data_IF_247510354072
#
_entry.id   IF_247510354072
#
_cell.length_a   1.000
_cell.length_b   1.000
_cell.length_c   1.000
_cell.angle_alpha   90.00
_cell.angle_beta   90.00
_cell.angle_gamma   90.00
#
_symmetry.space_group_name_H-M   'P 1'
#
loop_
_entity.id
_entity.type
_entity.pdbx_description
1 polymer ?
#
# COMPACT_ATOMS: atom_id res chain seq x y z
N UNK A 1 58.72 -6.90 6.43
CA UNK A 1 59.22 -7.59 4.94
C UNK A 1 58.64 -8.72 4.61
N UNK A 2 57.39 -8.73 4.13
CA UNK A 2 56.77 -10.16 3.41
C UNK A 2 57.30 -10.22 2.05
N UNK A 3 57.69 -11.36 2.29
CA UNK A 3 57.96 -12.63 0.98
C UNK A 3 56.79 -12.29 0.18
N UNK A 4 56.77 -11.78 -1.17
CA UNK A 4 56.15 -12.19 -2.65
C UNK A 4 56.23 -13.79 -2.69
N UNK A 5 56.13 -14.59 -2.41
CA UNK A 5 56.09 -16.24 -2.87
C UNK A 5 55.45 -15.85 -4.02
N UNK A 6 56.15 -15.56 -4.99
CA UNK A 6 55.89 -16.10 -6.57
C UNK A 6 55.57 -17.14 -6.92
N UNK A 7 54.71 -18.17 -6.84
CA UNK A 7 54.23 -19.23 -7.81
C UNK A 7 53.71 -19.04 -8.81
N UNK A 8 54.67 -20.08 -10.00
CA UNK A 8 54.44 -20.36 -11.37
C UNK A 8 53.05 -21.55 -11.74
N UNK A 9 52.37 -20.59 -12.63
CA UNK A 9 51.21 -21.60 -12.78
C UNK A 9 51.22 -21.37 -14.19
N UNK A 10 51.34 -22.89 -15.15
CA UNK A 10 50.69 -23.36 -16.38
C UNK A 10 49.65 -23.22 -16.91
N UNK A 11 48.35 -22.45 -17.37
CA UNK A 11 47.46 -23.03 -18.11
C UNK A 11 47.46 -22.36 -19.33
N UNK A 12 46.83 -24.07 -19.89
CA UNK A 12 46.80 -23.80 -21.78
C UNK A 12 45.41 -22.72 -21.92
N UNK A 13 45.38 -21.71 -22.64
CA UNK A 13 44.53 -20.91 -23.05
C UNK A 13 44.05 -21.14 -24.39
N UNK A 14 42.93 -20.86 -24.95
CA UNK A 14 42.33 -20.51 -26.08
C UNK A 14 43.04 -19.47 -27.00
N UNK A 15 43.30 -19.74 -28.17
CA UNK A 15 44.05 -18.38 -29.29
C UNK A 15 43.62 -17.43 -28.77
N UNK A 16 42.20 -17.06 -28.67
CA UNK A 16 41.53 -15.68 -29.29
C UNK A 16 41.63 -14.58 -27.58
N UNK A 17 41.87 -15.94 -26.52
CA UNK A 17 42.25 -15.56 -24.87
C UNK A 17 43.20 -14.96 -25.24
N UNK A 18 44.29 -15.78 -25.50
CA UNK A 18 45.31 -15.28 -25.65
C UNK A 18 45.87 -13.70 -26.13
N UNK A 19 45.44 -13.93 -27.53
CA UNK A 19 45.27 -12.84 -28.39
C UNK A 19 44.52 -11.26 -27.52
N UNK A 20 43.48 -11.44 -26.49
CA UNK A 20 42.84 -10.38 -25.96
C UNK A 20 43.84 -10.05 -24.53
N UNK A 21 44.62 -10.92 -24.10
CA UNK A 21 45.67 -10.69 -23.67
C UNK A 21 46.91 -9.70 -24.22
N UNK A 22 47.15 -10.08 -25.08
CA UNK A 22 48.28 -9.40 -25.76
C UNK A 22 48.20 -8.33 -26.05
N UNK A 23 46.62 -8.15 -26.55
CA UNK A 23 45.93 -6.30 -26.99
C UNK A 23 46.08 -5.68 -25.83
N UNK A 24 45.21 -6.19 -24.69
CA UNK A 24 45.44 -5.68 -23.52
C UNK A 24 47.14 -5.28 -22.77
N UNK A 25 47.55 -5.90 -22.65
CA UNK A 25 49.30 -5.54 -22.23
C UNK A 25 49.77 -4.77 -23.30
N UNK A 26 49.85 -4.73 -24.29
CA UNK A 26 50.27 -3.53 -25.56
C UNK A 26 49.34 -2.23 -25.30
N UNK A 27 47.72 -2.18 -25.11
CA UNK A 27 47.20 -0.89 -24.27
C UNK A 27 47.51 -0.31 -23.80
N UNK A 28 48.04 -1.17 -22.22
CA UNK A 28 48.52 -0.72 -20.95
C UNK A 28 50.27 -0.50 -20.56
N UNK A 29 50.88 -0.47 -21.84
CA UNK A 29 52.43 -0.86 -21.91
C UNK A 29 52.98 -2.08 -20.76
N UNK A 30 51.83 -2.96 -20.31
CA UNK A 30 52.42 -3.81 -19.59
C UNK A 30 52.83 -5.38 -20.28
N UNK A 31 53.33 -6.26 -19.16
CA UNK A 31 53.80 -7.46 -19.82
C UNK A 31 52.55 -8.03 -19.62
N UNK A 32 52.68 -9.49 -20.50
CA UNK A 32 51.64 -10.13 -20.64
C UNK A 32 51.11 -10.98 -19.73
N UNK A 33 52.04 -10.95 -19.00
CA UNK A 33 52.41 -11.45 -17.28
C UNK A 33 51.12 -10.33 -16.68
N UNK A 34 51.04 -9.51 -16.47
CA UNK A 34 51.35 -8.01 -15.54
C UNK A 34 49.24 -8.06 -16.33
N UNK A 35 49.29 -8.12 -17.16
CA UNK A 35 48.13 -8.20 -17.96
C UNK A 35 47.27 -8.83 -17.45
N UNK A 36 47.63 -10.63 -17.85
CA UNK A 36 47.11 -11.64 -17.47
C UNK A 36 46.04 -11.76 -15.90
N UNK A 37 47.55 -11.04 -14.76
CA UNK A 37 47.10 -11.04 -13.67
C UNK A 37 46.13 -9.67 -13.45
N UNK A 38 46.55 -8.45 -13.99
CA UNK A 38 45.16 -7.49 -13.60
C UNK A 38 44.07 -7.85 -14.12
N UNK A 39 43.65 -8.35 -15.73
CA UNK A 39 42.41 -9.41 -15.92
C UNK A 39 41.77 -10.20 -15.01
N UNK A 40 42.55 -11.24 -14.64
CA UNK A 40 42.02 -12.18 -13.67
C UNK A 40 41.74 -11.29 -12.43
N UNK A 41 42.43 -10.74 -11.98
CA UNK A 41 42.18 -9.86 -10.62
C UNK A 41 40.61 -8.80 -10.66
N UNK A 42 40.41 -8.73 -11.75
CA UNK A 42 39.42 -7.75 -12.14
C UNK A 42 38.46 -8.93 -12.76
N UNK A 43 38.43 -9.93 -13.05
CA UNK A 43 37.46 -11.04 -13.38
C UNK A 43 37.29 -11.91 -12.06
N UNK A 44 37.73 -12.27 -11.34
CA UNK A 44 37.26 -12.33 -9.96
C UNK A 44 37.12 -11.64 -9.08
N UNK A 45 37.79 -10.61 -8.63
CA UNK A 45 36.42 -9.23 -8.57
C UNK A 45 35.27 -9.31 -8.85
N UNK A 46 35.09 -9.20 -10.03
CA UNK A 46 33.65 -9.05 -10.86
C UNK A 46 32.71 -10.07 -10.08
N UNK A 47 33.43 -11.19 -10.58
CA UNK A 47 32.79 -12.82 -9.69
C UNK A 47 32.58 -12.41 -8.39
N UNK A 48 33.46 -12.58 -7.31
CA UNK A 48 33.20 -12.12 -6.20
C UNK A 48 31.77 -11.19 -6.00
N UNK A 49 31.76 -9.85 -6.55
CA UNK A 49 30.94 -9.09 -6.60
C UNK A 49 29.58 -9.24 -7.28
N UNK A 50 29.46 -10.12 -8.08
CA UNK A 50 28.43 -10.93 -8.59
C UNK A 50 27.08 -11.28 -7.16
N UNK A 51 27.43 -12.20 -6.72
CA UNK A 51 27.29 -12.88 -5.43
C UNK A 51 26.26 -11.75 -4.37
N UNK A 52 27.58 -10.16 -3.94
CA UNK A 52 26.76 -9.54 -3.43
C UNK A 52 25.86 -8.61 -4.15
N UNK A 53 25.71 -8.55 -5.84
CA UNK A 53 25.08 -7.73 -5.96
C UNK A 53 23.61 -8.26 -6.35
N UNK A 54 23.83 -9.71 -6.73
CA UNK A 54 22.37 -10.79 -6.32
C UNK A 54 21.98 -10.55 -5.15
N UNK A 55 22.73 -10.50 -4.21
CA UNK A 55 22.23 -10.84 -2.45
C UNK A 55 21.72 -9.20 -2.44
N UNK A 56 21.99 -7.96 -2.67
CA UNK A 56 21.63 -6.46 -2.61
C UNK A 56 20.04 -6.38 -3.61
N UNK A 57 20.15 -7.22 -4.59
CA UNK A 57 18.53 -7.43 -5.14
C UNK A 57 17.67 -8.35 -4.76
N UNK A 58 18.03 -8.91 -3.78
CA UNK A 58 17.24 -9.73 -3.39
C UNK A 58 16.90 -9.24 -1.91
N UNK A 59 17.71 -8.41 -1.54
CA UNK A 59 16.94 -7.77 -0.41
C UNK A 59 16.22 -6.35 -0.48
N UNK A 60 16.67 -5.64 -1.57
CA UNK A 60 16.08 -4.57 -2.37
C UNK A 60 14.10 -5.35 -2.63
N UNK A 61 14.42 -6.15 -3.08
CA UNK A 61 12.89 -7.13 -3.53
C UNK A 61 12.29 -6.62 -2.51
N UNK A 62 12.95 -8.05 -1.46
CA UNK A 62 11.90 -7.96 -0.38
C UNK A 62 11.79 -6.62 0.70
N UNK A 63 12.69 -5.71 0.31
CA UNK A 63 12.04 -3.99 1.30
C UNK A 63 11.26 -3.83 0.78
N UNK A 64 10.87 -3.66 -0.92
CA UNK A 64 9.86 -2.83 -1.74
C UNK A 64 8.44 -3.69 -1.42
N UNK A 65 8.91 -4.87 -1.28
CA UNK A 65 7.55 -5.75 -0.99
C UNK A 65 6.93 -5.02 0.51
N UNK A 66 7.82 -5.25 1.54
CA UNK A 66 7.24 -5.16 2.98
C UNK A 66 7.12 -2.87 2.76
N UNK A 67 7.92 -2.50 1.93
CA UNK A 67 7.15 -0.91 2.19
C UNK A 67 5.79 -1.04 1.25
N UNK A 68 5.57 -1.80 0.66
CA UNK A 68 4.21 -1.45 -0.38
C UNK A 68 2.99 -2.35 0.43
N UNK A 69 3.56 -3.00 1.29
CA UNK A 69 2.34 -3.59 2.31
C UNK A 69 1.75 -2.59 3.36
N UNK A 70 3.40 -1.84 4.41
CA UNK A 70 3.05 -0.98 5.13
C UNK A 70 2.43 0.27 4.66
N UNK A 71 2.79 0.78 3.12
CA UNK A 71 2.11 1.73 2.66
C UNK A 71 0.16 1.48 2.65
N UNK A 72 0.26 -0.07 2.14
CA UNK A 72 -1.88 0.35 2.18
C UNK A 72 -1.76 0.05 3.41
N UNK A 73 -1.03 -0.29 4.33
CA UNK A 73 -2.03 0.00 5.70
C UNK A 73 -1.97 0.69 6.00
N UNK A 74 -0.89 1.89 5.77
CA UNK A 74 -1.00 3.04 6.24
C UNK A 74 -2.53 3.92 5.53
N UNK A 75 -2.54 3.86 4.36
CA UNK A 75 -3.47 4.25 3.68
C UNK A 75 -5.36 3.86 4.20
N UNK A 76 -5.51 2.63 4.37
CA UNK A 76 -6.55 2.36 4.90
C UNK A 76 -6.57 3.02 6.44
N UNK A 77 -5.92 3.01 7.00
CA UNK A 77 -5.71 3.19 8.70
C UNK A 77 -6.24 4.92 8.37
N UNK A 78 -5.87 5.49 7.34
CA UNK A 78 -5.57 7.09 7.48
C UNK A 78 -6.96 7.26 7.14
N UNK A 79 -7.58 6.40 6.26
CA UNK A 79 -9.40 6.43 5.41
C UNK A 79 -9.95 5.71 6.72
N UNK A 80 -9.81 5.04 7.63
CA UNK A 80 -10.66 5.14 9.28
C UNK A 80 -10.43 5.98 9.61
N UNK A 81 -9.31 6.81 10.18
CA UNK A 81 -9.26 7.80 11.17
C UNK A 81 -9.78 9.24 10.38
N UNK A 82 -9.84 9.42 9.20
CA UNK A 82 -10.97 10.53 8.50
C UNK A 82 -12.27 10.19 8.74
N UNK A 83 -12.73 8.52 8.50
CA UNK A 83 -13.83 8.67 9.00
C UNK A 83 -14.86 8.90 10.00
N UNK A 84 -13.73 8.44 11.10
CA UNK A 84 -14.00 8.55 12.45
C UNK A 84 -13.77 10.42 12.62
N UNK A 85 -12.45 10.98 12.20
CA UNK A 85 -13.36 12.33 12.02
C UNK A 85 -14.45 13.08 11.66
N UNK A 86 -14.77 12.34 10.54
CA UNK A 86 -16.14 13.00 10.08
C UNK A 86 -17.73 12.53 11.07
N UNK A 87 -17.32 11.23 11.70
CA UNK A 87 -18.14 10.93 12.16
C UNK A 87 -18.69 11.47 13.90
N UNK A 88 -17.26 11.87 14.49
CA UNK A 88 -17.21 13.02 15.46
C UNK A 88 -17.82 14.63 15.45
N UNK A 89 -17.19 14.59 14.09
CA UNK A 89 -17.98 16.23 13.45
C UNK A 89 -19.40 16.39 13.54
N UNK A 90 -19.73 14.93 12.69
CA UNK A 90 -21.12 14.68 12.68
C UNK A 90 -22.32 14.56 13.49
N UNK A 91 -21.35 13.85 14.94
CA UNK A 91 -21.81 13.81 16.42
C UNK A 91 -21.75 15.14 17.24
N UNK A 92 -21.01 15.94 16.85
CA UNK A 92 -21.27 17.19 17.50
C UNK A 92 -21.94 18.22 16.89
N UNK A 93 -22.69 18.05 15.85
CA UNK A 93 -23.22 19.09 15.15
C UNK A 93 -24.54 18.88 15.72
N UNK A 94 -25.45 20.03 15.83
CA UNK A 94 -26.67 19.99 16.56
C UNK A 94 -27.79 19.75 15.49
N UNK A 95 -28.63 18.77 15.97
CA UNK A 95 -29.66 17.97 14.65
C UNK A 95 -30.50 18.42 15.16
N UNK A 96 -31.06 19.39 16.12
CA UNK A 96 -32.36 19.38 16.68
C UNK A 96 -32.25 20.03 18.20
N UNK A 97 -33.51 20.56 18.31
CA UNK A 97 -34.12 20.63 19.74
C UNK A 97 -34.92 19.51 20.41
N UNK A 98 -34.55 19.02 21.78
CA UNK A 98 -35.64 18.09 22.54
C UNK A 98 -37.30 18.75 22.59
N UNK A 99 -38.33 17.54 22.16
CA UNK A 99 -39.44 17.78 22.31
C UNK A 99 -40.05 18.64 23.62
N UNK A 100 -39.87 18.05 24.91
CA UNK A 100 -40.02 17.91 26.30
C UNK A 100 -39.66 19.16 26.93
N UNK A 101 -37.81 19.53 26.89
CA UNK A 101 -37.39 20.72 27.00
C UNK A 101 -36.65 21.88 26.82
N UNK A 102 -36.88 21.54 25.39
CA UNK A 102 -36.30 22.77 24.28
C UNK A 102 -35.02 22.83 23.78
N UNK A 103 -34.30 21.97 24.89
CA UNK A 103 -32.71 22.27 24.70
C UNK A 103 -32.68 22.02 23.32
N UNK A 104 -31.00 22.12 23.41
CA UNK A 104 -30.64 21.73 21.86
C UNK A 104 -30.13 20.39 22.01
N UNK A 105 -30.05 19.61 21.20
CA UNK A 105 -29.64 17.99 21.08
C UNK A 105 -28.71 18.00 19.94
N UNK A 106 -27.19 17.47 20.18
CA UNK A 106 -26.50 17.29 18.77
C UNK A 106 -26.36 15.16 19.01
N UNK A 107 -25.81 15.04 17.44
CA UNK A 107 -25.52 14.09 16.63
C UNK A 107 -25.32 12.78 17.75
N UNK A 108 -24.32 13.21 19.09
CA UNK A 108 -24.05 12.34 20.16
C UNK A 108 -25.12 12.07 20.94
N UNK A 109 -25.87 13.00 21.10
CA UNK A 109 -26.87 12.67 22.20
C UNK A 109 -27.99 11.86 21.23
N UNK A 110 -27.92 11.99 20.02
CA UNK A 110 -29.45 10.99 19.53
C UNK A 110 -28.32 9.59 19.02
N UNK A 111 -26.99 9.37 18.81
CA UNK A 111 -27.14 7.85 18.35
C UNK A 111 -26.25 7.43 19.80
N UNK A 112 -25.05 8.28 20.42
CA UNK A 112 -24.86 7.45 21.33
C UNK A 112 -25.82 7.50 22.85
N UNK A 113 -26.42 8.26 23.41
CA UNK A 113 -26.28 8.15 24.40
C UNK A 113 -28.12 7.75 24.65
N UNK A 114 -29.10 8.45 23.26
CA UNK A 114 -30.21 7.72 22.79
C UNK A 114 -31.30 8.71 24.02
N UNK A 115 -30.84 9.50 24.36
CA UNK A 115 -31.50 10.59 25.67
C UNK A 115 -30.94 12.05 25.52
N UNK A 116 -32.26 12.92 25.96
CA UNK A 116 -31.58 14.63 25.54
C UNK A 116 -30.66 14.47 27.47
N UNK A 117 -29.80 15.05 27.46
CA UNK A 117 -28.77 15.43 27.83
C UNK A 117 -29.29 16.66 29.08
N UNK A 118 -30.17 17.08 29.07
CA UNK A 118 -30.94 18.09 29.92
C UNK A 118 -32.30 17.72 30.98
N UNK A 119 -33.08 16.59 30.09
CA UNK A 119 -33.82 16.21 30.98
C UNK A 119 -34.10 14.44 31.06
N UNK A 120 -33.32 14.21 30.24
CA UNK A 120 -32.90 12.34 30.33
C UNK A 120 -34.11 11.85 29.75
N UNK A 121 -34.94 12.36 28.94
CA UNK A 121 -36.09 11.79 28.41
C UNK A 121 -35.34 11.04 26.92
N UNK A 122 -35.99 9.79 26.65
CA UNK A 122 -35.70 9.42 25.19
C UNK A 122 -35.73 10.27 24.12
N UNK A 123 -34.73 9.85 23.27
CA UNK A 123 -34.62 11.05 21.72
C UNK A 123 -35.08 10.14 20.37
N UNK A 124 -36.11 8.62 20.96
CA UNK A 124 -36.26 7.43 20.22
C UNK A 124 -37.66 7.96 19.15
N UNK A 125 -38.05 8.92 20.05
CA UNK A 125 -39.30 9.34 18.89
C UNK A 125 -38.24 10.60 17.60
N UNK A 126 -37.29 10.47 17.64
CA UNK A 126 -36.83 11.43 16.37
C UNK A 126 -36.21 10.33 15.27
N UNK A 127 -36.05 9.20 15.87
CA UNK A 127 -35.72 7.98 15.54
C UNK A 127 -36.19 7.17 14.58
N UNK A 128 -37.69 7.20 15.37
CA UNK A 128 -38.84 7.13 14.32
C UNK A 128 -39.46 7.25 13.37
N UNK A 129 -39.23 7.48 11.67
CA UNK A 129 -39.96 8.09 11.04
C UNK A 129 -41.75 8.51 11.65
N UNK A 130 -41.71 9.73 11.75
CA UNK A 130 -43.03 10.35 12.13
C UNK A 130 -44.18 9.81 11.15
N UNK A 131 -44.64 8.31 11.04
CA UNK A 131 -45.80 8.01 10.55
C UNK A 131 -47.08 8.89 10.79
N UNK A 132 -46.63 10.02 10.25
CA UNK A 132 -48.13 10.77 10.07
C UNK A 132 -48.04 11.63 8.62
N UNK A 133 -48.53 10.61 7.56
CA UNK A 133 -49.34 11.42 6.43
C UNK A 133 -49.19 12.56 6.17
N UNK A 134 -48.95 12.74 4.87
CA UNK A 134 -49.50 14.04 3.53
C UNK A 134 -48.12 13.70 2.76
N UNK A 135 -48.15 12.72 1.60
CA UNK A 135 -48.12 12.95 0.53
C UNK A 135 -47.91 11.39 0.13
N UNK A 136 -48.93 10.51 -0.53
CA UNK A 136 -49.08 9.74 -1.18
C UNK A 136 -47.74 8.77 -2.15
N UNK A 137 -47.06 8.19 -1.49
CA UNK A 137 -46.06 7.96 -2.41
C UNK A 137 -46.50 6.58 -3.38
N UNK A 138 -47.62 6.80 -4.48
CA UNK A 138 -47.47 5.77 -5.34
C UNK A 138 -47.25 4.54 -5.45
N UNK A 139 -47.55 3.32 -5.50
CA UNK A 139 -47.50 2.19 -5.20
C UNK A 139 -46.45 1.87 -6.75
N UNK A 140 -46.48 2.52 -7.55
CA UNK A 140 -45.70 2.60 -8.54
C UNK A 140 -44.08 3.29 -8.54
N UNK A 141 -44.23 4.52 -7.99
CA UNK A 141 -42.69 4.78 -7.64
C UNK A 141 -41.87 3.66 -6.71
N UNK A 142 -42.84 3.25 -6.01
CA UNK A 142 -41.79 1.95 -5.04
C UNK A 142 -41.96 1.12 -5.73
N UNK A 143 -42.09 0.73 -6.56
CA UNK A 143 -42.17 -0.06 -7.33
C UNK A 143 -40.67 0.34 -8.49
N UNK A 144 -40.85 1.21 -8.79
CA UNK A 144 -39.94 2.09 -9.66
C UNK A 144 -38.12 1.65 -8.73
N UNK A 145 -38.14 2.55 -7.53
CA UNK A 145 -37.36 2.40 -6.81
C UNK A 145 -36.70 0.82 -6.29
N UNK A 146 -37.49 -0.17 -6.16
CA UNK A 146 -37.15 -1.57 -5.63
C UNK A 146 -36.72 -1.53 -7.54
N UNK A 147 -36.89 -1.90 -8.47
CA UNK A 147 -36.20 -2.19 -9.55
C UNK A 147 -35.13 -2.03 -9.86
N UNK A 148 -34.69 -0.43 -9.61
CA UNK A 148 -33.33 0.27 -9.47
C UNK A 148 -32.75 -0.39 -8.67
N UNK A 149 -33.09 -0.97 -7.59
CA UNK A 149 -32.22 -0.63 -6.56
C UNK A 149 -31.98 -2.84 -6.78
N UNK A 150 -32.76 -3.47 -7.44
CA UNK A 150 -32.70 -4.50 -8.05
C UNK A 150 -31.86 -4.71 -9.23
N UNK A 151 -31.76 -3.76 -9.83
CA UNK A 151 -30.60 -3.68 -10.94
C UNK A 151 -29.57 -3.59 -11.14
N UNK A 152 -29.28 -2.59 -10.28
CA UNK A 152 -27.93 -1.91 -9.26
C UNK A 152 -27.23 -3.34 -8.59
N UNK A 153 -28.14 -4.11 -7.48
CA UNK A 153 -27.35 -5.19 -7.03
C UNK A 153 -26.99 -6.63 -8.17
N UNK A 154 -27.83 -6.67 -8.97
CA UNK A 154 -27.98 -7.58 -9.93
C UNK A 154 -26.37 -7.24 -10.69
N UNK A 155 -25.84 -5.99 -11.38
CA UNK A 155 -24.79 -5.89 -12.26
C UNK A 155 -23.52 -6.31 -11.00
N UNK A 156 -24.00 -5.54 -9.91
CA UNK A 156 -22.88 -5.80 -9.30
C UNK A 156 -22.49 -6.82 -8.56
N UNK A 157 -23.66 -8.12 -8.62
CA UNK A 157 -23.95 -9.46 -8.58
C UNK A 157 -22.48 -10.16 -9.81
N UNK A 158 -22.76 -9.76 -10.97
CA UNK A 158 -22.21 -10.17 -12.27
C UNK A 158 -20.75 -9.77 -12.20
N UNK A 159 -20.49 -8.07 -11.93
CA UNK A 159 -19.26 -7.95 -11.78
C UNK A 159 -18.37 -8.83 -10.43
N UNK A 160 -19.02 -9.20 -9.80
CA UNK A 160 -17.74 -10.06 -8.70
C UNK A 160 -17.55 -11.42 -9.21
N UNK A 161 -18.54 -11.98 -10.39
CA UNK A 161 -18.48 -13.14 -10.88
C UNK A 161 -17.52 -13.56 -11.77
N UNK A 162 -16.31 -12.17 -12.19
CA UNK A 162 -15.65 -12.83 -12.99
C UNK A 162 -13.79 -13.15 -12.38
#
# INVERSE_FOLDING_TARGET
MTSSDASSIYIRMPADLKSAVDDHAKARGSTVTGAAVDLLGRGLQAVADERSVADLQAALSRSVTEKAVVEAELVTARAQLATLGNFVDRAGQRVGTCPSCRQPISGADVFAASRCPACGQPLTELLAPKANSATGIDQRELLLFAGALGALIGVAYLSTKK
#
